data_IF_812905329734
#
_entry.id   IF_812905329734
#
_cell.length_a   1.000
_cell.length_b   1.000
_cell.length_c   1.000
_cell.angle_alpha   90.00
_cell.angle_beta   90.00
_cell.angle_gamma   90.00
#
_symmetry.space_group_name_H-M   'P 1'
#
loop_
_entity.id
_entity.type
_entity.pdbx_description
1 polymer ?
#
# COMPACT_ATOMS: atom_id res chain seq x y z
N UNK A 1 18.69 -24.21 -5.69
CA UNK A 1 17.31 -24.48 -6.34
C UNK A 1 17.11 -23.28 -6.92
N UNK A 2 17.43 -22.71 -7.97
CA UNK A 2 17.06 -21.78 -8.74
C UNK A 2 15.46 -21.80 -9.34
N UNK A 3 14.39 -21.07 -8.47
CA UNK A 3 12.75 -20.94 -8.69
C UNK A 3 12.99 -19.86 -10.22
N UNK A 4 12.46 -21.15 -10.99
CA UNK A 4 11.89 -20.88 -12.23
C UNK A 4 10.70 -19.57 -12.17
N UNK A 5 11.24 -18.82 -13.16
CA UNK A 5 10.47 -17.40 -13.15
C UNK A 5 10.66 -16.01 -12.15
N UNK A 6 11.41 -15.96 -11.78
CA UNK A 6 12.12 -14.18 -11.76
C UNK A 6 12.74 -13.77 -13.20
N UNK A 7 11.47 -13.40 -13.58
CA UNK A 7 11.15 -12.41 -14.96
C UNK A 7 11.86 -11.06 -14.37
N UNK A 8 12.35 -10.58 -14.22
CA UNK A 8 12.88 -9.01 -14.03
C UNK A 8 11.42 -8.06 -14.17
N UNK A 9 10.83 -7.96 -13.10
CA UNK A 9 9.38 -7.65 -13.33
C UNK A 9 9.36 -5.91 -13.02
N UNK A 10 10.68 -5.19 -13.31
CA UNK A 10 10.98 -3.92 -13.47
C UNK A 10 11.58 -3.77 -14.33
N UNK A 11 11.59 -4.44 -15.36
CA UNK A 11 12.43 -4.03 -17.46
C UNK A 11 11.28 -3.43 -18.28
N UNK A 12 10.35 -3.50 -17.87
CA UNK A 12 8.99 -2.76 -18.86
C UNK A 12 9.55 -1.64 -19.35
N UNK A 13 9.53 -1.04 -21.03
CA UNK A 13 9.56 -0.57 -21.62
C UNK A 13 9.20 1.14 -21.03
N UNK A 14 8.15 1.12 -20.38
CA UNK A 14 7.48 2.38 -19.64
C UNK A 14 7.38 2.58 -18.27
N UNK A 15 7.84 2.18 -17.59
CA UNK A 15 7.94 1.69 -15.96
C UNK A 15 9.00 2.90 -15.70
N UNK A 16 8.37 3.75 -15.07
CA UNK A 16 9.01 5.09 -14.24
C UNK A 16 10.20 4.54 -13.57
N UNK A 17 11.34 5.13 -13.55
CA UNK A 17 12.79 4.73 -12.92
C UNK A 17 12.75 5.27 -11.69
N UNK A 18 12.10 6.91 -10.99
CA UNK A 18 12.35 7.51 -10.05
C UNK A 18 11.32 7.80 -9.30
N UNK A 19 9.81 7.27 -9.84
CA UNK A 19 8.65 7.40 -9.08
C UNK A 19 8.47 6.13 -8.03
N UNK A 20 8.20 5.81 -7.03
CA UNK A 20 7.67 4.56 -6.89
C UNK A 20 6.49 4.05 -7.80
N UNK A 21 6.83 2.57 -7.95
CA UNK A 21 5.86 1.76 -8.91
C UNK A 21 5.82 0.57 -8.37
N UNK A 22 4.54 -0.37 -8.40
CA UNK A 22 4.15 -1.51 -7.57
C UNK A 22 4.77 -2.36 -8.47
N UNK A 23 5.66 -3.48 -8.10
CA UNK A 23 5.97 -4.70 -8.62
C UNK A 23 5.06 -5.02 -10.10
N UNK A 24 3.71 -4.91 -9.42
CA UNK A 24 3.00 -5.63 -10.48
C UNK A 24 1.35 -5.13 -10.28
N UNK A 25 0.29 -5.17 -10.98
CA UNK A 25 -1.31 -4.83 -10.75
C UNK A 25 -1.36 -3.51 -10.85
N UNK A 26 -2.57 -3.23 -10.78
CA UNK A 26 -3.23 -1.59 -10.81
C UNK A 26 -3.18 -0.67 -9.39
N UNK A 27 -2.43 0.28 -9.49
CA UNK A 27 -2.42 1.28 -8.45
C UNK A 27 -2.78 2.59 -8.80
N UNK A 28 -3.48 3.26 -7.97
CA UNK A 28 -3.89 5.25 -8.29
C UNK A 28 -3.57 5.23 -6.64
N UNK A 29 -4.58 6.08 -6.08
CA UNK A 29 -3.99 7.40 -5.05
C UNK A 29 -3.23 6.67 -4.00
N UNK A 30 -1.99 7.75 -3.59
CA UNK A 30 -1.08 7.66 -2.60
C UNK A 30 -1.97 7.78 -1.55
N UNK A 31 -1.63 7.16 -0.10
CA UNK A 31 -2.09 6.95 0.96
C UNK A 31 -1.24 6.99 2.08
N UNK A 32 -1.88 7.89 2.90
CA UNK A 32 -0.86 7.93 4.52
C UNK A 32 0.76 7.92 4.65
N UNK A 33 1.21 8.67 3.43
CA UNK A 33 2.72 9.28 3.61
C UNK A 33 2.89 9.43 5.05
N UNK A 34 3.93 8.73 5.51
CA UNK A 34 4.15 9.25 7.34
C UNK A 34 5.64 8.91 7.25
N UNK A 35 6.63 9.09 8.76
CA UNK A 35 7.49 9.18 8.49
C UNK A 35 7.29 8.58 9.97
N UNK A 36 7.72 7.31 10.51
CA UNK A 36 7.59 6.23 11.71
C UNK A 36 9.31 5.19 11.99
N UNK A 37 9.78 6.01 12.99
CA UNK A 37 10.97 5.09 13.73
C UNK A 37 11.92 5.05 12.59
N UNK A 38 12.49 6.15 11.74
CA UNK A 38 13.67 6.05 10.42
C UNK A 38 13.17 5.52 9.63
N UNK A 39 11.96 5.57 8.79
CA UNK A 39 11.59 5.31 7.34
C UNK A 39 10.73 5.96 7.42
N UNK A 40 10.25 6.34 6.01
CA UNK A 40 8.80 6.42 5.19
C UNK A 40 8.13 5.46 5.02
N UNK A 41 6.92 5.72 5.22
CA UNK A 41 5.73 4.66 5.04
C UNK A 41 4.66 5.19 3.92
N UNK A 42 4.69 4.65 2.74
CA UNK A 42 3.54 5.23 1.60
C UNK A 42 2.91 3.94 1.45
N UNK A 43 1.20 4.19 1.99
CA UNK A 43 0.45 3.65 1.53
C UNK A 43 -0.20 3.62 0.04
N UNK A 44 -1.32 2.65 -0.79
CA UNK A 44 -1.72 3.58 -2.30
C UNK A 44 -2.38 2.23 -2.17
N UNK A 45 -3.89 2.72 -2.93
CA UNK A 45 -4.59 2.27 -3.67
C UNK A 45 -4.18 1.15 -4.74
N UNK A 46 -4.43 -0.28 -4.29
CA UNK A 46 -4.03 -1.69 -4.72
C UNK A 46 -4.89 -2.45 -4.92
N UNK A 47 -5.05 -3.00 -6.25
CA UNK A 47 -5.66 -3.90 -6.63
C UNK A 47 -4.82 -5.57 -7.08
N UNK A 48 -4.58 -6.41 -5.87
CA UNK A 48 -3.35 -7.35 -5.89
C UNK A 48 -3.81 -8.15 -6.84
N UNK A 49 -4.79 -8.13 -7.20
CA UNK A 49 -5.04 -9.34 -8.18
C UNK A 49 -5.03 -9.21 -9.70
N UNK A 50 -4.98 -8.20 -10.20
CA UNK A 50 -5.25 -7.94 -11.55
C UNK A 50 -4.53 -6.12 -12.26
N UNK A 51 -4.72 -5.76 -12.99
CA UNK A 51 -4.66 -4.70 -14.00
C UNK A 51 -5.55 -3.72 -14.47
N UNK A 52 -6.82 -4.02 -13.87
CA UNK A 52 -7.88 -3.22 -13.65
C UNK A 52 -8.40 -2.66 -11.78
N UNK A 53 -8.90 -1.40 -12.99
CA UNK A 53 -9.59 -1.01 -11.11
C UNK A 53 -10.68 -1.73 -10.35
N UNK A 54 -10.45 -2.28 -9.20
CA UNK A 54 -11.25 -3.36 -8.14
C UNK A 54 -10.47 -3.84 -7.23
N UNK A 55 -11.51 -4.00 -6.27
CA UNK A 55 -10.40 -4.80 -5.30
C UNK A 55 -9.59 -4.67 -4.29
N UNK A 56 -9.66 -2.91 -4.84
CA UNK A 56 -9.04 -1.95 -3.60
C UNK A 56 -8.77 -2.17 -2.15
N UNK A 57 -7.69 -2.20 -1.66
CA UNK A 57 -6.73 -2.79 -1.03
C UNK A 57 -5.61 -1.60 -0.40
N UNK A 58 -5.17 -1.48 0.50
CA UNK A 58 -3.95 -0.51 1.03
C UNK A 58 -2.66 -1.40 0.35
N UNK A 59 -2.09 -1.59 -0.71
CA UNK A 59 -0.84 -1.62 -0.85
C UNK A 59 0.04 -1.16 0.05
N UNK A 60 1.60 -1.11 0.28
CA UNK A 60 2.95 -0.88 1.20
C UNK A 60 4.06 -0.83 0.80
N UNK A 61 4.26 0.44 1.09
CA UNK A 61 5.78 0.08 0.39
C UNK A 61 7.06 1.15 1.62
N UNK A 62 8.00 0.81 1.74
CA UNK A 62 9.16 1.59 2.53
C UNK A 62 10.33 2.07 2.31
N UNK A 63 10.96 3.44 2.82
CA UNK A 63 11.99 4.03 2.18
C UNK A 63 12.86 4.82 3.02
N UNK A 64 13.91 4.79 3.23
CA UNK A 64 14.69 6.03 3.88
C UNK A 64 15.42 7.04 3.75
N UNK A 65 14.75 7.40 1.93
CA UNK A 65 15.37 8.72 1.34
C UNK A 65 13.97 9.02 0.46
N UNK A 66 12.65 8.39 -0.12
CA UNK A 66 11.94 8.65 -0.55
C UNK A 66 12.46 8.31 -2.12
N UNK A 67 13.63 7.79 -2.40
CA UNK A 67 14.11 7.85 -3.53
C UNK A 67 14.20 5.92 -4.20
N UNK A 68 14.32 5.43 -3.08
CA UNK A 68 14.64 4.28 -2.99
C UNK A 68 13.27 3.53 -2.30
N UNK A 69 12.48 2.22 -2.99
CA UNK A 69 11.18 1.97 -1.81
C UNK A 69 11.50 0.32 -1.82
N UNK A 70 11.11 0.06 -0.75
CA UNK A 70 10.88 -1.50 -0.89
C UNK A 70 9.35 -1.44 -0.45
N UNK A 71 8.75 -2.52 -1.46
CA UNK A 71 7.47 -3.37 -1.54
C UNK A 71 7.13 -3.98 -0.65
N UNK A 72 6.57 -3.77 0.94
CA UNK A 72 5.67 -5.04 1.97
C UNK A 72 4.59 -5.74 1.39
N UNK A 73 4.31 -6.24 1.88
CA UNK A 73 2.95 -7.22 1.63
C UNK A 73 1.43 -5.89 2.20
N UNK A 74 0.24 -6.67 1.20
CA UNK A 74 -1.02 -5.56 1.51
C UNK A 74 -0.94 -5.46 3.03
N UNK A 75 -0.94 -4.02 3.46
CA UNK A 75 -0.96 -3.28 5.03
C UNK A 75 -2.91 -3.68 5.10
N UNK A 76 -3.60 -3.19 4.22
CA UNK A 76 -5.53 -2.96 5.02
C UNK A 76 -5.91 -3.89 3.58
N UNK A 77 -6.08 -5.17 3.77
CA UNK A 77 -6.51 -5.99 2.66
C UNK A 77 -8.40 -5.88 2.38
N UNK A 78 -8.95 -5.87 1.41
CA UNK A 78 -10.24 -6.01 1.12
C UNK A 78 -11.01 -7.04 2.02
N UNK A 79 -12.47 -7.18 2.70
CA UNK A 79 -12.48 -8.44 2.93
C UNK A 79 -14.10 -8.03 3.17
N UNK A 80 -14.88 -9.31 3.38
CA UNK A 80 -16.46 -9.42 3.18
C UNK A 80 -17.25 -8.01 3.51
N UNK A 81 -16.40 -7.45 4.75
CA UNK A 81 -17.16 -6.02 4.66
C UNK A 81 -16.88 -4.85 4.16
N UNK A 82 -16.13 -4.92 2.80
CA UNK A 82 -15.79 -3.97 2.03
C UNK A 82 -14.80 -4.08 1.19
N UNK A 83 -14.62 -3.16 0.40
CA UNK A 83 -13.19 -2.01 -0.08
C UNK A 83 -12.67 -1.40 0.61
N UNK A 84 -11.72 -1.20 0.80
CA UNK A 84 -10.23 -0.23 0.84
C UNK A 84 -10.38 0.80 0.29
N UNK A 85 -11.20 2.15 0.51
CA UNK A 85 -10.63 3.17 0.09
C UNK A 85 -9.89 3.86 0.74
N UNK A 86 -9.19 5.19 0.31
CA UNK A 86 -8.12 6.54 0.49
C UNK A 86 -8.46 6.69 1.86
N UNK A 87 -7.37 7.27 1.89
CA UNK A 87 -7.18 7.65 3.81
C UNK A 87 -5.52 8.28 4.05
N UNK A 88 -5.48 8.46 5.23
CA UNK A 88 -4.55 8.98 5.79
C UNK A 88 -3.77 8.31 7.24
N UNK A 89 -2.75 8.64 7.18
CA UNK A 89 -1.84 7.99 8.22
C UNK A 89 -1.01 8.79 9.56
N UNK A 90 -1.25 8.36 10.46
CA UNK A 90 0.06 9.46 11.56
C UNK A 90 0.58 8.43 12.35
N UNK A 91 2.19 8.81 12.88
CA UNK A 91 2.78 8.28 13.90
C UNK A 91 2.54 9.20 14.80
N UNK A 92 1.85 8.18 16.00
CA UNK A 92 1.92 8.45 17.47
C UNK A 92 2.55 7.56 18.32
N UNK A 93 3.32 8.17 19.14
CA UNK A 93 4.22 6.83 20.07
C UNK A 93 5.09 6.38 19.16
N UNK A 94 4.54 4.79 19.51
CA UNK A 94 5.14 3.82 19.29
C UNK A 94 4.19 3.09 17.98
N UNK A 95 3.17 3.84 17.33
CA UNK A 95 2.19 2.84 16.53
C UNK A 95 1.83 4.15 15.43
N UNK A 96 1.79 3.97 14.34
CA UNK A 96 1.23 3.47 13.36
C UNK A 96 -0.54 3.69 13.23
N UNK A 97 -1.26 4.86 13.00
CA UNK A 97 -2.74 4.61 13.33
C UNK A 97 -3.03 5.78 11.52
N UNK A 98 -3.98 4.20 10.92
CA UNK A 98 -4.52 4.52 9.31
C UNK A 98 -5.79 4.90 10.13
N UNK A 99 -6.23 5.82 9.16
CA UNK A 99 -7.49 6.30 8.96
C UNK A 99 -8.40 6.29 7.69
N UNK A 100 -9.07 5.52 7.33
CA UNK A 100 -9.65 5.23 5.82
C UNK A 100 -11.26 4.78 5.61
N UNK A 101 -11.12 4.93 4.37
CA UNK A 101 -13.04 4.78 4.13
C UNK A 101 -13.06 3.10 3.61
N UNK A 102 -13.76 2.82 4.71
CA UNK A 102 -14.78 1.46 3.86
C UNK A 102 -15.92 1.51 3.08
N UNK A 103 -15.56 0.96 1.60
CA UNK A 103 -16.57 1.49 0.46
C UNK A 103 -17.43 -0.32 0.56
N UNK A 104 -18.80 0.13 0.72
CA UNK A 104 -19.55 -0.81 0.11
C UNK A 104 -21.06 -0.49 -1.13
N UNK A 105 -21.64 -1.30 -1.73
CA UNK A 105 -22.41 -0.77 -2.76
C UNK A 105 -23.44 0.30 -2.31
N UNK A 106 -23.76 0.55 -0.80
CA UNK A 106 -24.78 0.99 -0.12
C UNK A 106 -24.62 2.27 1.10
N UNK A 107 -23.10 2.08 1.46
CA UNK A 107 -22.35 2.80 2.64
C UNK A 107 -21.10 3.04 2.43
N UNK A 108 -20.56 3.88 2.81
CA UNK A 108 -18.99 4.61 2.76
C UNK A 108 -18.92 4.87 4.64
N UNK A 109 -17.77 4.33 5.31
CA UNK A 109 -17.71 4.86 6.64
C UNK A 109 -16.17 4.85 6.51
N UNK A 110 -16.11 5.76 8.03
CA UNK A 110 -14.56 6.22 8.02
C UNK A 110 -14.47 4.67 9.36
N UNK A 111 -13.13 4.09 8.92
CA UNK A 111 -12.49 3.06 10.07
C UNK A 111 -11.45 3.76 10.11
N UNK A 112 -10.54 3.11 11.26
CA UNK A 112 -8.90 3.05 12.17
C UNK A 112 -8.32 1.69 11.42
N UNK A 113 -7.33 2.15 11.52
CA UNK A 113 -6.50 0.38 11.80
C UNK A 113 -5.00 1.47 12.40
N UNK A 114 -4.45 0.13 13.14
CA UNK A 114 -3.19 0.32 14.19
C UNK A 114 -2.26 -0.56 13.77
N UNK A 115 -1.07 -0.42 13.77
CA UNK A 115 -0.08 -1.03 13.93
C UNK A 115 1.08 -0.77 15.31
N UNK A 116 1.26 -1.82 15.61
CA UNK A 116 2.36 -1.63 16.61
C UNK A 116 3.50 -1.94 15.88
N UNK A 117 3.77 -2.78 15.80
CA UNK A 117 4.87 -3.28 15.04
C UNK A 117 5.39 -2.65 13.64
N UNK A 118 5.97 -1.20 13.62
CA UNK A 118 6.27 -0.43 12.48
C UNK A 118 5.61 -0.83 11.17
N UNK A 119 4.35 -0.78 11.09
CA UNK A 119 3.58 -1.30 9.81
C UNK A 119 3.80 -2.38 9.28
N UNK A 120 3.77 -3.78 10.04
CA UNK A 120 4.42 -4.80 9.56
C UNK A 120 3.17 -5.67 9.67
N UNK A 121 2.68 -5.25 10.31
CA UNK A 121 0.95 -5.68 10.54
C UNK A 121 0.09 -4.97 10.94
#
# INVERSE_FOLDING_TARGET
>A
MQRQGDVDIFTEEFRPRIHFTPARNWMNDPNGLVWHKGEYHLFFQHNPFGTQWGHMSWGHAVSKDLLHWEELPIAIAEDDDGTIFSGSAVSIDDEIVAIYTRHTETNQSQCIARSTDNGRT
#
